data_IF_716507305159
#
_entry.id   IF_716507305159
#
_cell.length_a   1.000
_cell.length_b   1.000
_cell.length_c   1.000
_cell.angle_alpha   90.00
_cell.angle_beta   90.00
_cell.angle_gamma   90.00
#
_symmetry.space_group_name_H-M   'P 1'
#
loop_
_entity.id
_entity.type
_entity.pdbx_description
1 polymer ?
#
# COMPACT_ATOMS: atom_id res chain seq x y z
N UNK A 1 3.34 5.96 -56.74
CA UNK A 1 2.98 7.73 -56.35
C UNK A 1 3.60 7.88 -55.06
N UNK A 2 4.34 8.79 -54.91
CA UNK A 2 5.23 9.39 -54.14
C UNK A 2 4.07 9.90 -52.82
N UNK A 3 4.03 9.50 -51.24
CA UNK A 3 3.48 10.12 -50.12
C UNK A 3 4.51 11.80 -49.82
N UNK A 4 3.56 12.84 -49.45
CA UNK A 4 3.48 13.58 -48.82
C UNK A 4 4.63 13.63 -48.00
N UNK A 5 5.70 14.75 -47.90
CA UNK A 5 6.96 14.33 -46.73
C UNK A 5 6.28 15.08 -45.44
N UNK A 6 5.07 15.93 -44.87
CA UNK A 6 4.72 16.54 -44.23
C UNK A 6 3.20 15.16 -43.45
N UNK A 7 3.05 15.20 -44.75
CA UNK A 7 1.69 14.53 -44.66
C UNK A 7 1.81 12.70 -44.96
N UNK A 8 2.29 12.28 -43.87
CA UNK A 8 2.34 10.21 -45.01
C UNK A 8 1.06 9.46 -45.18
N UNK A 9 -0.25 9.89 -44.83
CA UNK A 9 -1.29 9.42 -45.10
C UNK A 9 -2.13 10.01 -46.93
N UNK A 10 -1.21 11.24 -46.96
CA UNK A 10 -1.36 11.98 -48.07
C UNK A 10 -0.42 11.85 -49.26
N UNK A 11 -1.41 11.62 -50.80
CA UNK A 11 -0.75 11.35 -52.08
C UNK A 11 0.20 12.54 -51.88
N UNK A 12 1.04 12.82 -52.48
CA UNK A 12 1.88 13.87 -53.22
C UNK A 12 1.43 14.74 -54.42
N UNK A 13 1.20 15.98 -54.70
CA UNK A 13 0.63 16.56 -56.12
C UNK A 13 1.15 17.58 -56.74
N UNK A 14 2.56 17.77 -55.81
CA UNK A 14 3.59 18.34 -56.61
C UNK A 14 5.05 18.44 -55.63
N UNK A 15 5.99 18.84 -56.17
CA UNK A 15 7.50 18.98 -55.76
C UNK A 15 7.65 20.25 -55.48
N UNK A 16 8.85 20.21 -54.48
CA UNK A 16 9.06 22.08 -54.11
C UNK A 16 10.03 22.43 -55.25
N UNK A 17 9.88 23.33 -55.76
CA UNK A 17 11.26 23.84 -56.43
C UNK A 17 11.95 23.78 -55.42
N UNK A 18 12.83 24.74 -54.67
CA UNK A 18 13.66 24.42 -54.12
C UNK A 18 14.37 23.59 -53.29
N UNK A 19 13.53 22.65 -52.57
CA UNK A 19 14.38 21.01 -51.94
C UNK A 19 13.76 20.10 -52.45
N UNK A 20 13.21 19.47 -53.41
CA UNK A 20 12.80 18.82 -54.20
C UNK A 20 11.59 17.63 -53.41
N UNK A 21 11.44 18.29 -52.67
CA UNK A 21 10.60 17.29 -51.76
C UNK A 21 9.11 17.34 -52.44
N UNK A 22 8.88 16.33 -52.41
CA UNK A 22 7.02 16.11 -52.99
C UNK A 22 6.29 16.30 -51.37
N UNK A 23 4.85 17.37 -52.11
CA UNK A 23 4.03 17.93 -51.00
C UNK A 23 2.78 17.63 -51.63
N UNK A 24 1.62 17.44 -50.43
CA UNK A 24 0.36 17.85 -51.23
C UNK A 24 -0.51 18.78 -51.38
N UNK A 25 -1.27 19.25 -51.88
CA UNK A 25 -2.33 20.43 -52.13
C UNK A 25 -2.56 21.30 -50.91
N UNK A 26 -2.34 20.36 -49.88
CA UNK A 26 -2.43 21.01 -48.59
C UNK A 26 -0.96 21.65 -48.64
N UNK A 27 -0.21 21.62 -48.53
CA UNK A 27 1.21 22.06 -47.89
C UNK A 27 1.75 22.74 -48.50
N UNK A 28 1.23 22.62 -50.20
CA UNK A 28 1.88 23.83 -51.48
C UNK A 28 1.89 25.55 -51.16
N UNK A 29 2.11 26.17 -50.86
CA UNK A 29 2.52 27.82 -51.51
C UNK A 29 2.83 28.32 -52.35
N UNK A 30 2.84 29.61 -52.72
CA UNK A 30 3.56 30.01 -54.21
C UNK A 30 4.09 30.99 -53.47
N UNK A 31 5.26 31.23 -53.83
CA UNK A 31 5.98 32.61 -53.98
C UNK A 31 5.69 33.38 -55.05
N UNK A 32 6.19 34.33 -54.73
CA UNK A 32 6.38 35.52 -55.44
C UNK A 32 6.29 35.73 -56.79
N UNK A 33 7.21 34.80 -57.77
CA UNK A 33 7.68 34.01 -58.59
C UNK A 33 6.20 32.54 -59.05
N UNK A 34 5.59 32.74 -58.97
CA UNK A 34 4.74 31.83 -58.64
C UNK A 34 5.29 30.06 -58.74
N UNK A 35 6.29 29.64 -57.98
CA UNK A 35 6.73 28.62 -57.65
C UNK A 35 6.28 28.01 -56.69
N UNK A 36 6.24 26.83 -56.85
CA UNK A 36 5.52 25.70 -55.96
C UNK A 36 6.46 25.60 -54.78
N UNK A 37 6.40 26.13 -53.55
CA UNK A 37 7.46 26.02 -52.03
C UNK A 37 6.79 25.19 -51.00
N UNK A 38 7.38 24.44 -50.85
CA UNK A 38 7.07 24.24 -49.17
C UNK A 38 7.12 24.91 -47.91
N UNK A 39 6.34 24.58 -46.58
CA UNK A 39 6.31 25.21 -45.61
C UNK A 39 7.62 25.28 -45.14
N UNK A 40 8.20 24.46 -45.34
CA UNK A 40 9.67 24.99 -44.68
C UNK A 40 10.67 25.90 -45.12
N UNK A 41 10.38 26.01 -46.43
CA UNK A 41 11.05 26.92 -47.48
C UNK A 41 10.92 27.71 -47.12
N UNK A 42 9.21 28.13 -47.43
CA UNK A 42 8.71 29.52 -46.93
C UNK A 42 8.95 30.03 -45.69
N UNK A 43 9.37 29.39 -44.58
CA UNK A 43 10.08 29.77 -42.94
C UNK A 43 11.44 30.25 -43.08
N UNK A 44 12.31 29.53 -44.19
CA UNK A 44 13.49 29.70 -44.47
C UNK A 44 13.91 30.94 -44.99
N UNK A 45 12.47 31.68 -46.26
CA UNK A 45 13.35 32.89 -46.91
C UNK A 45 12.48 33.97 -45.94
N UNK A 46 11.40 33.73 -44.92
CA UNK A 46 11.04 34.65 -44.12
C UNK A 46 11.73 34.92 -43.16
N UNK A 47 12.93 34.21 -42.69
CA UNK A 47 13.54 34.23 -41.91
C UNK A 47 14.73 35.00 -42.44
N UNK A 48 15.12 34.65 -43.86
CA UNK A 48 15.90 35.81 -44.33
C UNK A 48 15.82 37.29 -44.68
N UNK A 49 14.33 37.40 -44.77
CA UNK A 49 13.94 38.83 -44.99
C UNK A 49 13.46 39.62 -43.31
N UNK A 50 13.49 38.87 -42.46
CA UNK A 50 13.60 39.02 -41.23
C UNK A 50 14.90 40.57 -41.16
N UNK A 51 14.39 41.37 -40.16
CA UNK A 51 15.24 41.99 -39.48
C UNK A 51 15.96 41.82 -38.66
N UNK A 52 17.90 42.36 -38.31
CA UNK A 52 18.91 41.18 -37.68
C UNK A 52 18.07 41.22 -35.53
N UNK A 53 17.36 42.39 -35.63
CA UNK A 53 16.59 42.12 -34.63
C UNK A 53 15.83 41.08 -34.31
N UNK A 54 14.89 40.78 -34.92
CA UNK A 54 14.06 39.73 -34.82
C UNK A 54 14.60 38.33 -35.06
N UNK A 55 15.97 38.33 -35.77
CA UNK A 55 16.69 37.35 -35.99
C UNK A 55 17.25 37.18 -34.29
N UNK A 56 18.13 37.88 -33.54
CA UNK A 56 18.81 37.40 -32.47
C UNK A 56 17.07 37.66 -31.48
N UNK A 57 15.86 38.03 -31.65
CA UNK A 57 15.07 37.53 -30.69
C UNK A 57 14.84 35.95 -30.93
N UNK A 58 15.10 35.47 -31.86
CA UNK A 58 14.29 33.82 -32.21
C UNK A 58 15.40 33.30 -31.64
N UNK A 59 16.72 33.83 -31.68
CA UNK A 59 17.87 32.53 -30.86
C UNK A 59 17.53 32.72 -29.74
N UNK A 60 17.51 33.99 -28.97
CA UNK A 60 17.10 34.03 -27.75
C UNK A 60 15.75 33.28 -26.76
N UNK A 61 14.93 32.85 -28.09
CA UNK A 61 13.81 32.28 -27.60
C UNK A 61 14.17 30.66 -27.91
N UNK A 62 14.99 30.42 -28.83
CA UNK A 62 15.48 28.91 -28.80
C UNK A 62 16.35 28.50 -27.56
N UNK A 63 17.07 29.41 -27.55
CA UNK A 63 18.47 29.07 -26.52
C UNK A 63 17.64 29.19 -24.87
N UNK A 64 16.52 29.68 -24.30
CA UNK A 64 15.36 29.57 -23.25
C UNK A 64 14.85 28.14 -23.31
N UNK A 65 14.02 27.84 -24.71
CA UNK A 65 13.53 26.34 -25.12
C UNK A 65 14.20 25.30 -24.51
N UNK A 66 15.87 25.77 -25.23
CA UNK A 66 16.88 24.48 -24.82
C UNK A 66 17.16 23.97 -23.35
N UNK A 67 17.59 25.32 -23.08
CA UNK A 67 17.78 25.45 -21.06
C UNK A 67 16.53 24.49 -20.51
N UNK A 68 15.36 24.89 -20.66
CA UNK A 68 13.96 24.58 -20.62
C UNK A 68 14.00 23.18 -20.37
N UNK A 69 14.04 22.35 -21.65
CA UNK A 69 14.40 21.28 -21.80
C UNK A 69 15.53 20.39 -21.26
N UNK A 70 16.45 20.63 -21.14
CA UNK A 70 17.48 20.33 -19.93
C UNK A 70 17.59 20.53 -18.87
N UNK A 71 16.75 20.98 -18.12
CA UNK A 71 16.17 21.05 -16.67
C UNK A 71 14.96 20.18 -16.76
N UNK A 72 14.33 19.89 -17.29
CA UNK A 72 13.41 19.05 -17.52
C UNK A 72 13.62 17.56 -17.33
N UNK A 73 14.96 17.04 -18.12
CA UNK A 73 15.00 15.57 -17.95
C UNK A 73 16.23 15.74 -16.52
N UNK A 74 17.13 16.39 -16.01
CA UNK A 74 17.32 16.41 -14.64
C UNK A 74 16.76 16.29 -13.73
N UNK A 75 15.35 16.63 -13.70
CA UNK A 75 14.51 16.28 -12.36
C UNK A 75 13.64 15.36 -12.70
N UNK A 76 13.30 14.45 -13.64
CA UNK A 76 12.94 13.62 -14.68
C UNK A 76 13.85 12.25 -13.89
N UNK A 77 15.20 12.75 -14.03
CA UNK A 77 15.72 11.35 -13.87
C UNK A 77 16.20 11.35 -12.07
N UNK A 78 16.21 12.35 -11.72
CA UNK A 78 16.31 12.81 -10.37
C UNK A 78 15.16 12.15 -9.23
N UNK A 79 14.01 12.20 -10.03
CA UNK A 79 12.32 11.51 -9.62
C UNK A 79 12.50 10.03 -9.76
N UNK A 80 12.96 9.49 -10.95
CA UNK A 80 13.03 8.13 -10.71
C UNK A 80 13.97 7.43 -9.55
N UNK A 81 15.23 8.31 -9.67
CA UNK A 81 16.05 7.47 -8.50
C UNK A 81 15.35 7.40 -6.82
N UNK A 82 14.56 8.98 -6.34
CA UNK A 82 13.70 8.84 -5.46
C UNK A 82 13.06 7.69 -4.91
N UNK A 83 12.35 7.78 -6.31
CA UNK A 83 11.27 6.52 -6.58
C UNK A 83 11.59 5.21 -6.33
N UNK A 84 12.81 5.08 -6.75
CA UNK A 84 13.55 3.70 -6.71
C UNK A 84 13.83 3.07 -5.21
N UNK A 85 14.37 3.98 -4.67
CA UNK A 85 14.90 3.91 -2.97
C UNK A 85 13.61 4.08 -2.37
N UNK A 86 12.43 4.50 -2.64
CA UNK A 86 11.44 3.81 -1.65
C UNK A 86 10.43 2.57 -1.68
N UNK A 87 10.69 2.84 -2.97
CA UNK A 87 10.44 1.23 -3.03
C UNK A 87 11.53 -0.18 -2.86
N UNK A 88 12.57 0.17 -2.62
CA UNK A 88 13.52 -1.05 -1.77
C UNK A 88 13.17 -0.90 -0.02
N UNK A 89 12.98 0.26 0.14
CA UNK A 89 12.44 0.46 1.63
C UNK A 89 11.59 -0.11 1.95
N UNK A 90 10.32 -0.24 1.39
CA UNK A 90 8.69 -1.02 1.57
C UNK A 90 9.22 -1.84 1.48
N UNK A 91 9.95 -2.55 0.41
CA UNK A 91 10.19 -4.26 0.47
C UNK A 91 11.09 -4.69 1.62
N UNK A 92 11.85 -3.97 1.87
CA UNK A 92 12.51 -4.58 2.93
C UNK A 92 11.88 -4.03 4.66
N UNK A 93 11.47 -3.51 4.48
CA UNK A 93 10.05 -3.40 5.37
C UNK A 93 9.07 -4.82 5.74
N UNK A 94 8.38 -4.87 4.54
CA UNK A 94 7.37 -5.77 4.35
C UNK A 94 8.21 -7.28 4.74
N UNK A 95 9.73 -7.33 4.23
CA UNK A 95 10.46 -8.42 4.42
C UNK A 95 10.58 -9.02 5.99
N UNK A 96 11.31 -7.91 6.74
CA UNK A 96 11.26 -7.98 8.33
C UNK A 96 9.88 -8.33 8.71
N UNK A 97 8.55 -8.02 8.34
CA UNK A 97 7.54 -8.46 8.98
C UNK A 97 6.95 -9.80 8.90
N UNK A 98 7.49 -10.04 7.25
CA UNK A 98 7.17 -11.33 7.51
C UNK A 98 8.16 -12.48 8.09
N UNK A 99 9.18 -11.81 8.22
CA UNK A 99 10.47 -12.63 8.87
C UNK A 99 10.25 -12.45 10.61
N UNK A 100 9.98 -11.30 11.36
CA UNK A 100 9.14 -11.45 12.55
C UNK A 100 7.98 -12.49 12.77
N UNK A 101 6.96 -12.47 11.61
CA UNK A 101 5.58 -13.56 12.03
C UNK A 101 6.28 -14.58 11.96
N UNK A 102 7.62 -15.01 10.79
CA UNK A 102 7.70 -16.67 10.60
C UNK A 102 8.80 -17.21 12.14
N UNK A 103 9.49 -15.72 12.55
CA UNK A 103 9.95 -16.15 13.64
C UNK A 103 9.27 -15.85 14.90
N UNK A 104 8.41 -15.53 15.00
CA UNK A 104 7.07 -15.71 16.16
C UNK A 104 6.55 -17.06 15.94
N UNK A 105 6.54 -17.57 14.71
CA UNK A 105 6.03 -19.08 14.48
C UNK A 105 6.79 -19.98 15.09
N UNK A 106 7.99 -19.93 14.86
CA UNK A 106 8.95 -20.80 15.29
C UNK A 106 9.91 -20.44 16.50
N UNK A 107 9.98 -19.20 17.23
CA UNK A 107 9.79 -18.97 18.50
C UNK A 107 9.48 -19.41 19.87
N UNK A 108 8.24 -19.74 18.87
CA UNK A 108 7.22 -20.65 20.07
C UNK A 108 6.48 -20.09 20.93
N UNK A 109 6.63 -19.04 20.68
CA UNK A 109 5.01 -17.97 20.71
C UNK A 109 3.38 -18.79 20.27
N UNK A 110 3.60 -19.31 21.30
CA UNK A 110 2.25 -20.20 21.13
C UNK A 110 1.09 -19.60 20.14
N UNK A 111 0.82 -20.19 18.54
CA UNK A 111 -0.25 -19.57 18.70
C UNK A 111 -1.16 -20.31 19.56
N UNK A 112 -2.36 -19.50 20.22
CA UNK A 112 -3.17 -19.71 21.56
C UNK A 112 -3.92 -20.77 21.47
N UNK A 113 -3.54 -21.88 20.87
CA UNK A 113 -4.32 -22.98 20.73
C UNK A 113 -3.66 -24.77 21.48
N UNK A 114 -2.63 -23.96 22.03
CA UNK A 114 -2.45 -25.52 22.65
C UNK A 114 -2.56 -25.74 24.34
N UNK A 115 -3.65 -25.80 24.96
CA UNK A 115 -3.87 -25.96 25.81
C UNK A 115 -2.44 -27.36 27.11
N UNK A 116 -2.17 -27.90 26.63
CA UNK A 116 -1.41 -28.82 27.10
C UNK A 116 -0.13 -28.09 27.48
N UNK A 117 0.54 -27.26 26.50
CA UNK A 117 1.71 -26.32 27.16
C UNK A 117 1.49 -25.51 28.07
N UNK A 118 0.13 -24.70 28.13
CA UNK A 118 -0.29 -24.20 29.05
C UNK A 118 -0.38 -24.37 30.37
N UNK A 119 -0.73 -25.85 30.54
CA UNK A 119 -0.68 -26.43 32.01
C UNK A 119 1.25 -27.20 32.35
N UNK A 120 1.93 -27.07 31.13
CA UNK A 120 3.24 -27.36 31.33
C UNK A 120 3.74 -25.93 32.21
N UNK A 121 3.80 -24.68 31.86
CA UNK A 121 3.81 -23.96 32.21
C UNK A 121 3.20 -23.22 33.86
N UNK A 122 2.85 -24.02 34.07
CA UNK A 122 1.82 -23.61 35.67
C UNK A 122 1.39 -22.14 35.69
N UNK A 123 0.79 -21.27 35.08
CA UNK A 123 0.84 -19.84 35.27
C UNK A 123 -0.67 -20.03 34.60
N UNK A 124 -1.30 -19.96 36.01
CA UNK A 124 -3.09 -19.55 35.44
C UNK A 124 -3.46 -18.32 34.76
N UNK A 125 -2.71 -17.21 35.15
CA UNK A 125 -2.63 -15.98 33.96
C UNK A 125 -3.37 -15.98 32.72
N UNK A 126 -1.69 -16.95 31.88
CA UNK A 126 -2.22 -17.77 30.56
C UNK A 126 -3.45 -18.74 30.40
N UNK A 127 -3.37 -19.48 31.09
CA UNK A 127 -4.61 -20.23 31.26
C UNK A 127 -5.91 -19.50 30.50
N UNK A 128 -5.76 -18.23 31.76
CA UNK A 128 -7.41 -17.08 31.47
C UNK A 128 -7.18 -16.67 30.33
N UNK A 129 -5.94 -15.74 29.85
CA UNK A 129 -5.57 -15.55 28.79
C UNK A 129 -6.45 -16.21 27.47
N UNK A 130 -6.27 -17.80 27.41
CA UNK A 130 -6.44 -18.57 26.83
C UNK A 130 -7.95 -18.54 26.51
N UNK A 131 -8.29 -19.19 27.75
CA UNK A 131 -10.07 -19.13 28.06
C UNK A 131 -10.52 -18.05 27.54
N UNK A 132 -10.48 -16.71 27.72
CA UNK A 132 -10.65 -15.02 27.66
C UNK A 132 -10.51 -15.31 25.64
N UNK A 133 -9.73 -15.92 25.05
CA UNK A 133 -9.72 -15.79 23.55
C UNK A 133 -11.00 -16.74 22.44
N UNK A 134 -11.30 -17.87 23.78
CA UNK A 134 -12.58 -18.85 23.04
C UNK A 134 -13.64 -17.98 23.24
N UNK A 135 -13.54 -17.10 24.46
CA UNK A 135 -14.70 -16.34 24.59
C UNK A 135 -15.34 -15.45 23.25
N UNK A 136 -13.60 -14.55 23.21
CA UNK A 136 -13.98 -14.01 21.97
C UNK A 136 -14.31 -14.28 20.38
N UNK A 137 -13.79 -15.89 20.55
CA UNK A 137 -14.35 -16.60 19.25
C UNK A 137 -15.51 -16.69 19.37
N UNK A 138 -16.15 -17.20 20.28
CA UNK A 138 -17.65 -17.50 20.72
C UNK A 138 -18.33 -16.49 20.11
N UNK A 139 -18.20 -14.87 20.26
CA UNK A 139 -18.99 -14.20 20.68
C UNK A 139 -18.98 -13.58 19.19
N UNK A 140 -17.43 -13.84 18.80
CA UNK A 140 -17.21 -13.41 17.16
C UNK A 140 -18.79 -14.22 16.26
N UNK A 141 -18.71 -15.75 16.67
CA UNK A 141 -19.57 -16.27 15.80
C UNK A 141 -20.65 -16.10 16.20
N UNK A 142 -21.27 -15.40 17.29
CA UNK A 142 -22.55 -15.94 17.78
C UNK A 142 -23.36 -13.81 18.13
N UNK A 143 -22.76 -13.10 16.99
CA UNK A 143 -23.31 -11.96 16.95
C UNK A 143 -22.84 -10.92 18.10
N UNK A 144 -21.74 -10.93 18.58
CA UNK A 144 -20.89 -10.17 19.92
C UNK A 144 -21.25 -10.56 20.55
N UNK A 145 -22.66 -11.94 21.45
CA UNK A 145 -22.96 -12.22 21.93
C UNK A 145 -22.04 -13.01 23.08
N UNK A 146 -21.90 -12.76 24.21
CA UNK A 146 -21.11 -13.64 25.13
C UNK A 146 -21.77 -14.93 25.79
N UNK A 147 -20.93 -15.62 25.99
CA UNK A 147 -22.17 -16.90 26.27
C UNK A 147 -22.23 -17.08 27.95
N UNK A 148 -23.64 -17.40 28.28
CA UNK A 148 -23.87 -17.40 29.64
C UNK A 148 -23.23 -18.17 30.39
N UNK A 149 -22.62 -18.90 30.16
CA UNK A 149 -21.81 -20.00 31.22
C UNK A 149 -20.41 -20.49 30.67
N UNK A 150 -19.27 -21.03 31.21
CA UNK A 150 -17.94 -21.09 30.28
C UNK A 150 -18.36 -22.55 29.88
N UNK A 151 -19.55 -23.58 30.59
CA UNK A 151 -19.77 -24.46 29.82
C UNK A 151 -20.25 -24.54 28.18
N UNK A 152 -20.95 -23.25 27.84
CA UNK A 152 -21.46 -23.15 26.61
C UNK A 152 -20.00 -23.08 25.48
N UNK A 153 -18.84 -23.83 26.25
CA UNK A 153 -17.47 -23.18 24.89
C UNK A 153 -17.34 -24.47 24.84
N UNK A 154 -17.99 -25.53 25.39
CA UNK A 154 -17.58 -26.94 25.18
C UNK A 154 -18.57 -28.00 24.19
N UNK A 155 -18.27 -28.83 23.12
CA UNK A 155 -16.80 -29.13 23.08
C UNK A 155 -16.39 -28.35 21.87
N UNK A 156 -17.03 -27.13 21.35
CA UNK A 156 -16.52 -26.75 19.90
C UNK A 156 -15.55 -25.73 20.34
N UNK A 157 -15.38 -25.54 21.17
CA UNK A 157 -14.12 -24.21 21.77
C UNK A 157 -13.12 -24.95 21.98
N UNK A 158 -14.09 -25.25 23.40
CA UNK A 158 -12.74 -25.90 24.80
C UNK A 158 -13.43 -27.19 24.39
N UNK A 159 -12.17 -28.26 24.51
CA UNK A 159 -12.15 -29.80 24.95
C UNK A 159 -12.70 -30.54 25.93
N UNK A 160 -12.30 -29.85 27.16
CA UNK A 160 -12.50 -29.74 28.12
C UNK A 160 -13.29 -28.41 28.97
N UNK A 161 -14.46 -28.80 30.55
CA UNK A 161 -14.23 -27.33 31.28
C UNK A 161 -12.96 -26.82 31.63
N UNK A 162 -13.04 -25.41 31.58
CA UNK A 162 -12.04 -24.85 32.34
C UNK A 162 -11.66 -24.77 33.65
N UNK A 163 -11.12 -25.49 34.07
CA UNK A 163 -10.34 -25.63 35.54
C UNK A 163 -8.96 -25.11 36.06
N UNK A 164 -8.82 -24.73 36.92
CA UNK A 164 -7.73 -23.97 37.45
C UNK A 164 -6.81 -25.22 37.47
N UNK A 165 -5.22 -25.10 37.28
CA UNK A 165 -4.64 -25.68 37.34
C UNK A 165 -4.14 -26.11 39.12
N UNK A 166 -3.60 -27.52 38.98
CA UNK A 166 -3.31 -28.15 40.31
C UNK A 166 -4.56 -28.45 41.11
N UNK A 167 -5.69 -27.26 40.98
CA UNK A 167 -6.63 -27.73 42.13
C UNK A 167 -7.99 -28.14 41.60
N UNK A 168 -8.18 -28.32 40.33
CA UNK A 168 -9.64 -28.43 39.59
C UNK A 168 -10.65 -27.49 39.85
N UNK A 169 -10.65 -26.46 41.03
CA UNK A 169 -11.80 -25.43 41.13
C UNK A 169 -11.98 -24.56 39.68
N UNK A 170 -13.25 -24.66 39.24
CA UNK A 170 -13.64 -23.67 38.16
C UNK A 170 -13.05 -22.65 38.26
N UNK A 171 -13.30 -21.95 37.27
CA UNK A 171 -12.98 -20.29 36.70
C UNK A 171 -14.06 -20.11 37.21
N UNK A 172 -14.08 -18.35 38.13
CA UNK A 172 -15.39 -17.51 37.99
C UNK A 172 -15.22 -16.69 37.16
N UNK A 173 -17.19 -17.22 36.54
CA UNK A 173 -17.09 -16.32 35.58
C UNK A 173 -18.76 -15.15 35.19
N UNK A 174 -18.98 -14.51 35.33
CA UNK A 174 -19.87 -13.49 35.37
C UNK A 174 -20.66 -12.75 33.79
N UNK A 175 -21.39 -12.24 33.70
CA UNK A 175 -21.44 -11.56 32.49
C UNK A 175 -21.93 -10.00 33.30
N UNK A 176 -21.53 -9.27 32.56
CA UNK A 176 -22.23 -7.65 33.08
C UNK A 176 -23.37 -7.12 32.55
N UNK A 177 -24.68 -7.34 33.56
CA UNK A 177 -25.91 -7.25 32.72
C UNK A 177 -25.90 -5.37 32.11
N UNK A 178 -26.14 -5.92 30.83
CA UNK A 178 -26.23 -4.11 30.22
C UNK A 178 -25.21 -3.90 29.02
N UNK A 179 -24.01 -4.30 29.30
CA UNK A 179 -22.61 -3.38 28.84
C UNK A 179 -22.12 -4.55 27.92
N UNK A 180 -22.85 -5.70 27.27
CA UNK A 180 -22.40 -6.85 26.79
C UNK A 180 -20.85 -7.08 26.91
N UNK A 181 -20.34 -7.05 28.31
CA UNK A 181 -19.53 -7.27 28.91
C UNK A 181 -19.24 -8.65 29.42
N UNK A 182 -18.03 -9.15 29.71
CA UNK A 182 -17.78 -10.25 30.68
C UNK A 182 -16.82 -10.32 32.15
N UNK A 183 -16.70 -10.70 32.85
CA UNK A 183 -15.28 -10.54 34.36
C UNK A 183 -15.58 -12.35 33.91
N UNK A 184 -13.61 -12.57 33.84
CA UNK A 184 -13.53 -13.78 34.42
C UNK A 184 -12.20 -14.07 35.45
N UNK A 185 -12.88 -14.28 36.32
CA UNK A 185 -11.84 -14.45 37.60
C UNK A 185 -11.17 -15.38 38.26
N UNK A 186 -10.04 -15.38 38.40
CA UNK A 186 -9.40 -16.51 39.23
C UNK A 186 -9.20 -16.41 41.07
N UNK A 187 -9.98 -17.42 41.29
CA UNK A 187 -10.58 -17.58 42.43
C UNK A 187 -9.05 -17.72 43.81
N UNK A 188 -8.95 -17.24 44.26
CA UNK A 188 -7.68 -17.58 45.59
C UNK A 188 -6.40 -17.38 44.72
N UNK A 189 -6.14 -15.78 43.97
CA UNK A 189 -5.27 -15.81 43.05
C UNK A 189 -3.77 -15.59 44.02
N UNK A 190 -4.47 -15.54 45.23
CA UNK A 190 -2.91 -15.21 46.16
C UNK A 190 -1.99 -15.92 46.20
N UNK A 191 -2.52 -17.73 46.21
CA UNK A 191 -1.78 -19.09 45.85
C UNK A 191 -0.55 -19.00 44.68
N UNK A 192 -0.93 -17.73 43.59
CA UNK A 192 -0.19 -17.90 42.22
C UNK A 192 0.67 -16.42 43.11
N UNK A 193 0.85 -15.87 43.61
CA UNK A 193 1.63 -14.32 44.31
C UNK A 193 0.68 -12.97 42.81
N UNK A 194 -0.56 -13.21 43.05
CA UNK A 194 -1.69 -12.38 42.37
C UNK A 194 -2.56 -11.81 43.65
N UNK A 195 -2.48 -10.67 43.72
CA UNK A 195 -3.43 -10.39 44.87
C UNK A 195 -5.19 -10.61 43.83
N UNK A 196 -5.15 -9.84 43.16
CA UNK A 196 -6.21 -9.90 42.25
C UNK A 196 -5.92 -10.08 40.71
N UNK A 197 -6.94 -11.26 40.25
CA UNK A 197 -6.08 -11.71 38.62
C UNK A 197 -7.77 -11.53 37.86
N UNK A 198 -8.17 -10.76 37.13
CA UNK A 198 -9.07 -10.55 36.63
C UNK A 198 -9.36 -10.22 34.96
N UNK A 199 -9.87 -10.77 34.28
CA UNK A 199 -9.88 -10.39 32.34
C UNK A 199 -11.17 -9.82 32.03
N UNK A 200 -11.61 -8.63 31.34
CA UNK A 200 -12.65 -8.22 31.20
C UNK A 200 -12.77 -8.22 29.89
N UNK A 201 -14.18 -8.02 29.02
CA UNK A 201 -14.18 -8.22 27.62
C UNK A 201 -13.79 -7.02 26.69
N UNK A 202 -12.85 -5.96 27.47
CA UNK A 202 -12.01 -4.90 26.63
C UNK A 202 -10.54 -5.93 26.53
N UNK A 203 -10.28 -7.00 27.05
CA UNK A 203 -8.75 -7.75 27.03
C UNK A 203 -8.24 -7.62 28.19
N UNK A 204 -8.63 -5.94 29.15
CA UNK A 204 -7.94 -5.76 30.18
C UNK A 204 -7.70 -6.63 31.04
N UNK A 205 -5.97 -7.08 31.52
CA UNK A 205 -5.83 -7.93 32.45
C UNK A 205 -5.61 -6.87 33.68
N UNK A 206 -6.29 -7.35 34.79
CA UNK A 206 -6.04 -6.30 35.61
C UNK A 206 -4.98 -7.03 37.13
N UNK A 207 -4.04 -6.77 37.34
CA UNK A 207 -3.11 -7.07 38.29
C UNK A 207 -3.51 -5.72 39.48
N UNK A 208 -4.18 -6.47 40.55
CA UNK A 208 -4.49 -5.31 41.61
C UNK A 208 -3.73 -6.03 42.91
#
# INVERSE_FOLDING_TARGET
MTRCFFHPNEDALYECTSCGKPICGQCMRFDEEDKVICPACTLESAVEIADDDTREYLELRHRKADDTKKKKTKLEAALEVINGWYIVLILLLLGTLIYMNHYIDRAGLPAVNELKRFKQMGDPSLQMTYIASKIFLYANENDGQFPKELKGLVPKYLPEPPTILDTGEPYVYSLIEGEEQFILNLPRADRYNYRRLFIMGDGVLKLE
#
